data_IF_172115333752
#
_entry.id   IF_172115333752
#
_cell.length_a   1.000
_cell.length_b   1.000
_cell.length_c   1.000
_cell.angle_alpha   90.00
_cell.angle_beta   90.00
_cell.angle_gamma   90.00
#
_symmetry.space_group_name_H-M   'P 1'
#
loop_
_entity.id
_entity.type
_entity.pdbx_description
1 polymer ?
#
# COMPACT_ATOMS: atom_id res chain seq x y z
N UNK A 1 -25.39 -3.43 -9.53
CA UNK A 1 -25.71 -3.20 -8.02
C UNK A 1 -24.30 -2.82 -8.17
N UNK A 2 -23.48 -1.78 -7.77
CA UNK A 2 -22.68 -0.84 -7.87
C UNK A 2 -22.06 -0.78 -5.90
N UNK A 3 -21.81 -2.38 -6.13
CA UNK A 3 -20.66 -2.06 -4.56
C UNK A 3 -19.68 -1.90 -4.62
N UNK A 4 -19.22 -1.43 -3.35
CA UNK A 4 -17.91 -0.53 -3.08
C UNK A 4 -16.84 -1.15 -4.18
N UNK A 5 -16.83 -2.20 -4.59
CA UNK A 5 -15.77 -2.30 -5.29
C UNK A 5 -15.89 -3.06 -7.24
N UNK A 6 -17.27 -2.55 -7.53
CA UNK A 6 -17.53 -2.34 -8.68
C UNK A 6 -17.53 -3.38 -9.65
N UNK A 7 -17.80 -4.63 -9.07
CA UNK A 7 -17.85 -5.83 -8.96
C UNK A 7 -16.83 -6.76 -9.75
N UNK A 8 -15.18 -5.95 -8.47
CA UNK A 8 -14.04 -6.72 -8.88
C UNK A 8 -14.07 -7.48 -7.05
N UNK A 9 -13.37 -8.40 -6.98
CA UNK A 9 -12.90 -9.26 -6.26
C UNK A 9 -12.16 -8.19 -5.15
N UNK A 10 -12.73 -8.46 -4.34
CA UNK A 10 -12.04 -7.55 -2.71
C UNK A 10 -10.85 -8.19 -1.95
N UNK A 11 -9.97 -7.85 -2.08
CA UNK A 11 -8.69 -8.17 -0.96
C UNK A 11 -8.71 -7.77 0.10
N UNK A 12 -9.03 -8.29 1.08
CA UNK A 12 -8.89 -7.86 2.41
C UNK A 12 -7.92 -7.83 3.23
N UNK A 13 -7.44 -6.93 3.65
CA UNK A 13 -5.93 -7.59 4.51
C UNK A 13 -6.22 -6.32 5.86
N UNK A 14 -6.30 -6.86 7.63
CA UNK A 14 -6.10 -6.27 8.93
C UNK A 14 -5.37 -5.61 8.52
N UNK A 15 -4.97 -4.33 9.11
CA UNK A 15 -4.21 -3.59 9.43
C UNK A 15 -4.38 -3.25 10.92
N UNK A 16 -2.97 -3.39 11.38
CA UNK A 16 -2.99 -2.43 12.90
C UNK A 16 -1.82 -1.42 13.29
N UNK A 17 -2.00 -0.53 13.84
CA UNK A 17 -1.40 0.84 13.84
C UNK A 17 -1.23 0.54 15.66
N UNK A 18 0.14 0.77 15.64
CA UNK A 18 0.29 1.23 17.61
C UNK A 18 0.71 2.47 17.73
N UNK A 19 -0.49 3.44 18.12
CA UNK A 19 -0.37 4.57 18.22
C UNK A 19 0.56 4.90 19.52
N UNK A 20 0.60 4.23 20.56
CA UNK A 20 1.73 5.07 21.05
C UNK A 20 3.59 4.27 20.78
N UNK A 21 3.35 4.20 20.24
CA UNK A 21 4.77 3.82 19.12
C UNK A 21 5.50 4.96 19.37
N UNK A 22 7.22 4.81 19.70
CA UNK A 22 8.15 6.22 19.53
C UNK A 22 8.24 7.02 18.48
N UNK A 23 8.34 6.55 17.17
CA UNK A 23 7.82 6.58 15.61
C UNK A 23 6.53 7.86 15.94
N UNK A 24 5.43 7.40 16.33
CA UNK A 24 4.06 8.20 16.34
C UNK A 24 4.42 9.08 16.99
N UNK A 25 4.76 8.89 18.08
CA UNK A 25 4.94 10.46 19.38
C UNK A 25 6.14 10.91 18.29
N UNK A 26 7.12 10.84 18.25
CA UNK A 26 7.77 11.68 16.83
C UNK A 26 7.26 12.36 16.09
N UNK A 27 6.38 11.84 15.10
CA UNK A 27 5.80 12.64 14.31
C UNK A 27 4.64 13.29 14.70
N UNK A 28 4.16 13.15 15.96
CA UNK A 28 3.17 13.85 16.12
C UNK A 28 3.32 15.60 17.12
N UNK A 29 5.30 15.39 17.59
CA UNK A 29 5.24 16.26 18.66
C UNK A 29 6.27 17.61 17.78
N UNK A 30 6.87 16.89 16.64
CA UNK A 30 7.36 18.00 15.67
C UNK A 30 6.55 18.39 14.17
N UNK A 31 6.67 19.71 13.84
CA UNK A 31 7.06 20.01 12.07
C UNK A 31 6.95 18.61 11.00
N UNK A 32 6.20 18.10 10.62
CA UNK A 32 6.07 17.33 9.49
C UNK A 32 8.12 17.39 8.74
N UNK A 33 9.20 16.57 9.17
CA UNK A 33 9.91 16.92 8.52
C UNK A 33 9.75 16.31 7.53
N UNK A 34 10.57 17.51 6.39
CA UNK A 34 10.38 16.69 4.74
C UNK A 34 10.69 15.22 4.75
N UNK A 35 9.53 14.91 4.21
CA UNK A 35 9.47 13.30 3.75
C UNK A 35 11.17 12.76 3.63
N UNK A 36 11.58 12.28 4.56
CA UNK A 36 12.49 11.79 4.43
C UNK A 36 12.12 10.40 3.39
N UNK A 37 12.65 10.50 2.57
CA UNK A 37 13.15 9.73 1.38
C UNK A 37 13.47 8.32 2.16
N UNK A 38 12.43 7.56 2.39
CA UNK A 38 12.75 6.31 3.32
C UNK A 38 12.90 5.34 2.53
N UNK A 39 14.29 4.70 2.71
CA UNK A 39 15.07 4.24 1.28
C UNK A 39 14.16 2.48 1.90
N UNK A 40 13.17 2.19 1.07
CA UNK A 40 12.72 0.75 1.58
C UNK A 40 13.07 -0.47 0.60
N UNK A 41 13.22 -1.08 1.56
CA UNK A 41 14.66 -2.48 1.11
C UNK A 41 13.19 -3.27 0.15
N UNK A 42 12.29 -2.91 0.07
CA UNK A 42 10.94 -3.41 -1.06
C UNK A 42 10.15 -2.43 -1.21
N UNK A 43 9.43 -2.22 -3.06
CA UNK A 43 8.89 -1.41 -2.77
C UNK A 43 7.84 -2.32 -3.71
N UNK A 44 6.34 -2.38 -3.51
CA UNK A 44 5.20 -2.84 -4.36
C UNK A 44 4.32 -1.53 -4.66
N UNK A 45 4.44 -1.70 -5.71
CA UNK A 45 3.93 -0.48 -6.77
C UNK A 45 2.55 -0.80 -7.32
N UNK A 46 1.86 0.54 -6.91
CA UNK A 46 -0.05 0.25 -7.30
C UNK A 46 -0.25 1.16 -7.98
N UNK A 47 -1.39 0.93 -8.90
CA UNK A 47 -2.29 1.83 -9.85
C UNK A 47 -2.28 3.29 -9.18
N UNK A 48 -2.00 4.47 -9.81
CA UNK A 48 -2.43 5.81 -9.06
C UNK A 48 -3.86 6.43 -8.97
N UNK A 49 -4.47 5.58 -10.32
CA UNK A 49 -5.80 5.43 -10.50
C UNK A 49 -6.24 4.61 -10.70
N UNK A 50 -6.81 3.52 -10.22
CA UNK A 50 -7.78 2.30 -10.12
C UNK A 50 -8.92 2.54 -10.69
N UNK A 51 -9.83 3.66 -10.40
CA UNK A 51 -11.00 3.93 -10.75
C UNK A 51 -11.43 4.44 -12.37
N UNK A 52 -10.08 5.18 -13.01
CA UNK A 52 -9.89 5.59 -13.96
C UNK A 52 -9.45 4.23 -14.71
N UNK A 53 -8.49 3.26 -14.39
CA UNK A 53 -8.34 1.86 -15.21
C UNK A 53 -9.53 1.16 -15.28
N UNK A 54 -10.43 1.11 -14.31
CA UNK A 54 -11.55 0.25 -14.30
C UNK A 54 -12.81 0.61 -15.09
N UNK A 55 -12.52 1.99 -15.45
CA UNK A 55 -13.09 2.36 -16.27
C UNK A 55 -13.19 2.07 -17.73
N UNK A 56 -11.46 2.11 -18.26
CA UNK A 56 -11.23 2.24 -19.68
C UNK A 56 -10.69 0.48 -19.75
N UNK A 57 -10.14 -0.46 -18.87
CA UNK A 57 -9.74 -1.80 -19.01
C UNK A 57 -10.15 -2.60 -17.77
N UNK A 58 -11.17 -3.36 -17.64
CA UNK A 58 -11.54 -3.97 -17.06
C UNK A 58 -10.45 -4.87 -16.50
N UNK A 59 -10.08 -5.55 -17.87
CA UNK A 59 -9.20 -7.22 -17.36
C UNK A 59 -7.66 -6.81 -17.14
N UNK A 60 -7.43 -5.38 -17.42
CA UNK A 60 -5.88 -5.12 -16.80
C UNK A 60 -6.15 -4.41 -15.61
N UNK A 61 -7.26 -4.12 -14.80
CA UNK A 61 -7.24 -3.62 -13.32
C UNK A 61 -7.76 -4.26 -12.86
N UNK A 62 -8.24 -6.08 -13.07
CA UNK A 62 -7.92 -7.18 -12.07
C UNK A 62 -6.50 -7.99 -12.80
N UNK A 63 -5.88 -7.69 -13.50
CA UNK A 63 -4.51 -8.55 -13.59
C UNK A 63 -3.67 -7.29 -12.72
N UNK A 64 -4.02 -6.08 -12.15
CA UNK A 64 -3.08 -4.96 -11.35
C UNK A 64 -3.58 -5.95 -10.11
N UNK A 65 -4.81 -5.98 -9.92
CA UNK A 65 -4.91 -6.35 -8.45
C UNK A 65 -4.29 -7.75 -7.98
N UNK A 66 -4.69 -8.92 -8.83
CA UNK A 66 -4.03 -10.12 -8.75
C UNK A 66 -2.21 -9.82 -8.40
N UNK A 67 -1.70 -9.20 -9.40
CA UNK A 67 -0.30 -9.37 -9.32
C UNK A 67 0.17 -8.13 -7.59
N UNK A 68 -0.74 -7.40 -7.53
CA UNK A 68 -0.24 -6.63 -5.87
C UNK A 68 -0.98 -7.86 -4.95
N UNK A 69 -1.84 -7.88 -5.05
CA UNK A 69 -2.10 -9.40 -4.27
C UNK A 69 -1.10 -10.68 -3.87
N UNK A 70 -0.36 -10.75 -5.17
CA UNK A 70 0.47 -11.92 -5.06
C UNK A 70 1.72 -11.66 -4.57
N UNK A 71 2.29 -10.23 -5.03
CA UNK A 71 3.40 -9.38 -4.20
C UNK A 71 3.07 -9.36 -2.91
N UNK A 72 2.01 -8.80 -2.62
CA UNK A 72 2.16 -8.34 -0.94
C UNK A 72 1.84 -9.56 -0.31
N UNK A 73 1.22 -10.83 -0.51
CA UNK A 73 0.74 -12.06 0.28
C UNK A 73 2.32 -12.88 0.10
N UNK A 74 2.59 -12.29 -0.64
CA UNK A 74 4.63 -13.11 -0.71
C UNK A 74 5.49 -12.41 -0.05
N UNK A 75 5.64 -10.81 0.13
CA UNK A 75 6.17 -10.41 0.95
C UNK A 75 5.91 -10.47 2.52
N UNK A 76 4.50 -10.70 2.84
CA UNK A 76 4.00 -11.15 4.41
C UNK A 76 4.67 -12.19 4.52
N UNK A 77 4.89 -13.33 3.61
CA UNK A 77 5.44 -14.54 3.96
C UNK A 77 6.59 -14.56 4.41
N UNK A 78 7.67 -13.30 3.54
CA UNK A 78 8.80 -13.49 3.84
C UNK A 78 9.20 -12.29 5.34
N UNK A 79 8.08 -12.25 5.81
CA UNK A 79 8.26 -11.09 7.49
C UNK A 79 8.82 -9.90 6.96
N UNK A 80 8.24 -8.97 5.46
CA UNK A 80 8.28 -7.90 5.52
C UNK A 80 7.09 -7.23 6.10
N UNK A 81 6.83 -6.11 6.70
CA UNK A 81 5.69 -4.93 6.76
C UNK A 81 5.54 -4.08 6.11
N UNK A 82 4.48 -3.40 5.68
CA UNK A 82 4.50 -2.08 5.12
C UNK A 82 4.72 -0.92 6.16
N UNK A 83 5.71 0.08 5.97
CA UNK A 83 6.15 0.78 6.58
C UNK A 83 6.03 2.03 6.60
N UNK A 84 5.37 2.23 5.05
CA UNK A 84 5.14 3.72 4.67
C UNK A 84 4.70 3.64 3.20
N UNK A 85 4.52 4.55 2.42
CA UNK A 85 3.71 4.66 1.23
C UNK A 85 4.54 6.04 0.57
N UNK A 86 4.74 6.14 -0.14
CA UNK A 86 5.26 7.04 -1.60
C UNK A 86 4.46 7.86 -2.44
N UNK A 87 3.88 8.65 -2.10
CA UNK A 87 2.95 9.23 -3.38
C UNK A 87 3.53 9.88 -4.33
N UNK A 88 4.49 9.44 -4.31
CA UNK A 88 5.88 10.48 -5.81
C UNK A 88 5.38 9.01 -6.87
N UNK A 89 5.66 7.91 -6.49
CA UNK A 89 5.80 6.93 -7.13
C UNK A 89 4.24 5.89 -7.23
N UNK A 90 3.68 6.13 -6.50
CA UNK A 90 2.05 5.73 -5.81
C UNK A 90 2.89 3.94 -5.43
N UNK A 91 3.93 3.83 -4.45
CA UNK A 91 3.88 2.34 -4.15
C UNK A 91 4.17 2.31 -2.44
N UNK A 92 4.16 1.02 -1.95
CA UNK A 92 4.16 0.83 -0.58
C UNK A 92 5.68 0.51 -0.23
N UNK A 93 6.35 1.46 0.87
CA UNK A 93 7.28 0.81 1.26
C UNK A 93 7.51 -0.23 2.38
N UNK A 94 8.26 -1.45 1.92
CA UNK A 94 8.15 -2.46 3.23
C UNK A 94 9.60 -2.99 3.74
N UNK A 95 9.40 -2.82 5.06
CA UNK A 95 10.45 -3.17 5.16
C UNK A 95 10.39 -4.58 6.59
N UNK A 96 11.32 -5.03 7.44
CA UNK A 96 11.90 -6.55 8.08
C UNK A 96 11.64 -5.51 9.58
N UNK A 97 10.78 -5.88 10.65
CA UNK A 97 10.76 -5.17 11.70
C UNK A 97 12.38 -5.33 12.33
#
# INVERSE_FOLDING_TARGET
MEGINAGVASDRIVAEWALDSERVEDVAEGPRSETKMHSYPLHIAIPKDLDALLAIDLNRAIAERQRVREEMTAAFIAGYRVTGFDTASSAYGLSKP
#
